data_IF_352996963236
#
_entry.id   IF_352996963236
#
_cell.length_a   1.000
_cell.length_b   1.000
_cell.length_c   1.000
_cell.angle_alpha   90.00
_cell.angle_beta   90.00
_cell.angle_gamma   90.00
#
_symmetry.space_group_name_H-M   'P 1'
#
loop_
_entity.id
_entity.type
_entity.pdbx_description
1 polymer ?
#
# COMPACT_ATOMS: atom_id res chain seq x y z
N UNK A 1 -5.03 31.42 54.15
CA UNK A 1 -5.22 30.86 53.05
C UNK A 1 -6.44 31.07 51.85
N UNK A 2 -6.18 31.77 50.81
CA UNK A 2 -7.59 32.21 49.97
C UNK A 2 -8.25 31.17 49.52
N UNK A 3 -9.52 31.17 49.13
CA UNK A 3 -11.09 29.96 48.87
C UNK A 3 -10.60 29.81 47.16
N UNK A 4 -9.88 30.72 46.72
CA UNK A 4 -9.84 31.33 44.85
C UNK A 4 -8.73 31.15 44.09
N UNK A 5 -8.10 30.37 44.60
CA UNK A 5 -6.37 29.85 43.93
C UNK A 5 -6.83 28.31 44.05
N UNK A 6 -6.82 27.68 43.23
CA UNK A 6 -7.00 25.98 43.24
C UNK A 6 -5.20 26.04 43.23
N UNK A 7 -5.10 24.84 44.25
CA UNK A 7 -3.42 24.36 44.36
C UNK A 7 -3.49 23.59 43.06
N UNK A 8 -2.68 24.15 42.46
CA UNK A 8 -2.35 23.19 41.50
C UNK A 8 -1.31 22.19 41.80
N UNK A 9 -1.43 20.80 41.55
CA UNK A 9 -0.61 20.09 41.95
C UNK A 9 0.93 20.08 40.49
N UNK A 10 1.97 20.24 41.71
CA UNK A 10 3.39 20.69 41.44
C UNK A 10 3.56 19.44 40.52
N UNK A 11 4.05 19.82 38.96
CA UNK A 11 4.63 18.46 38.20
C UNK A 11 5.88 18.15 38.48
N UNK A 12 6.90 18.47 39.66
CA UNK A 12 7.80 17.97 40.41
C UNK A 12 7.60 16.60 41.06
N UNK A 13 6.58 16.51 41.19
CA UNK A 13 5.91 14.76 41.78
C UNK A 13 4.39 14.34 41.04
N UNK A 14 4.64 14.05 39.86
CA UNK A 14 3.69 13.55 39.09
C UNK A 14 2.73 11.99 40.00
N UNK A 15 1.61 12.59 40.23
CA UNK A 15 0.89 10.95 41.11
C UNK A 15 0.50 10.03 39.37
N UNK A 16 1.02 9.00 39.45
CA UNK A 16 0.56 8.00 38.27
C UNK A 16 -1.40 7.89 38.23
N UNK A 17 -2.29 8.21 37.38
CA UNK A 17 -2.97 7.98 36.95
C UNK A 17 -3.66 6.96 37.06
N UNK A 18 -4.59 6.33 37.09
CA UNK A 18 -5.76 5.19 36.64
C UNK A 18 -5.25 4.56 35.70
N UNK A 19 -5.62 5.54 34.19
CA UNK A 19 -4.51 5.89 33.18
C UNK A 19 -3.42 5.45 32.74
N UNK A 20 -2.69 5.93 33.45
CA UNK A 20 -1.26 5.86 33.36
C UNK A 20 -0.36 4.09 33.21
N UNK A 21 -0.05 3.79 32.09
CA UNK A 21 0.27 2.22 31.33
C UNK A 21 2.00 2.52 32.01
N UNK A 22 2.40 1.29 32.67
CA UNK A 22 3.67 1.03 32.44
C UNK A 22 4.18 0.47 31.60
N UNK A 23 5.25 0.68 31.02
CA UNK A 23 6.11 -0.26 29.54
C UNK A 23 6.91 -1.28 30.09
N UNK A 24 7.26 -1.20 31.29
CA UNK A 24 7.63 -2.57 31.77
C UNK A 24 6.95 -4.18 31.88
N UNK A 25 5.97 -3.87 32.53
CA UNK A 25 5.04 -4.72 32.83
C UNK A 25 3.36 -4.53 32.33
N UNK A 26 3.27 -3.57 31.31
CA UNK A 26 1.73 -3.15 31.01
C UNK A 26 0.90 -3.42 31.49
N UNK A 27 0.93 -2.85 32.91
CA UNK A 27 -0.60 -2.88 33.65
C UNK A 27 -0.31 -1.24 33.76
N UNK A 28 -1.50 -0.95 35.08
CA UNK A 28 -1.47 0.60 35.00
C UNK A 28 -1.27 0.92 36.66
N UNK A 29 -1.40 2.01 36.64
CA UNK A 29 -1.62 2.58 37.92
C UNK A 29 -0.32 2.74 38.70
N UNK A 30 1.06 3.20 37.51
CA UNK A 30 2.32 3.49 38.50
C UNK A 30 3.06 3.61 36.95
N UNK A 31 4.07 4.30 37.17
CA UNK A 31 5.08 4.52 36.63
C UNK A 31 6.25 3.47 36.17
N UNK A 32 7.13 3.83 35.29
CA UNK A 32 8.33 2.58 35.16
C UNK A 32 9.44 2.33 36.06
N UNK A 33 9.39 3.56 36.31
CA UNK A 33 10.49 3.47 37.62
C UNK A 33 10.02 3.40 38.80
N UNK A 34 8.42 2.91 39.49
CA UNK A 34 8.12 2.22 40.61
C UNK A 34 7.52 1.05 40.29
N UNK A 35 7.55 0.31 39.01
CA UNK A 35 7.52 -1.12 38.98
C UNK A 35 8.13 -2.10 39.39
N UNK A 36 7.29 -2.37 40.10
CA UNK A 36 8.06 -3.76 41.00
C UNK A 36 8.20 -5.20 40.46
N UNK A 37 7.33 -5.28 39.07
CA UNK A 37 7.63 -6.46 38.40
C UNK A 37 9.12 -6.40 37.64
N UNK A 38 10.41 -7.92 38.04
CA UNK A 38 11.39 -7.94 37.85
C UNK A 38 11.34 -8.55 36.13
N UNK A 39 10.71 -9.17 35.47
CA UNK A 39 10.30 -9.94 34.56
C UNK A 39 9.11 -8.92 33.16
N UNK A 40 9.50 -8.55 32.49
CA UNK A 40 8.88 -8.33 31.16
C UNK A 40 7.71 -9.48 30.54
N UNK A 41 6.21 -9.01 31.00
CA UNK A 41 5.36 -10.36 30.61
C UNK A 41 5.72 -10.67 28.97
N UNK A 42 6.22 -11.85 28.52
CA UNK A 42 6.14 -12.22 26.89
C UNK A 42 4.80 -12.43 26.51
N UNK A 43 3.93 -11.36 26.01
CA UNK A 43 2.92 -11.17 25.43
C UNK A 43 3.25 -11.69 23.71
N UNK A 44 2.96 -13.19 23.75
CA UNK A 44 2.81 -13.46 22.30
C UNK A 44 2.62 -12.33 21.29
N UNK A 45 3.27 -11.99 20.00
CA UNK A 45 2.57 -11.26 19.32
C UNK A 45 1.93 -12.04 18.50
N UNK A 46 0.31 -11.75 17.75
CA UNK A 46 -0.62 -12.38 17.55
C UNK A 46 0.34 -12.52 16.01
N UNK A 47 0.56 -13.66 15.05
CA UNK A 47 0.58 -13.63 13.68
C UNK A 47 -0.22 -12.54 12.75
N UNK A 48 0.17 -12.46 11.78
CA UNK A 48 -0.11 -11.94 10.73
C UNK A 48 -1.92 -12.15 9.94
N UNK A 49 -1.72 -13.73 10.34
CA UNK A 49 -2.89 -14.59 9.96
C UNK A 49 -4.13 -14.41 10.77
N UNK A 50 -3.26 -14.70 12.13
CA UNK A 50 -4.16 -14.92 13.90
C UNK A 50 -5.13 -13.47 13.76
N UNK A 51 -4.09 -11.97 13.13
CA UNK A 51 -5.35 -11.10 13.20
C UNK A 51 -5.91 -10.77 12.43
N UNK A 52 -6.07 -11.20 10.92
CA UNK A 52 -7.34 -11.48 9.94
C UNK A 52 -8.19 -12.11 10.60
N UNK A 53 -7.73 -13.52 11.58
CA UNK A 53 -9.01 -14.14 11.98
C UNK A 53 -9.91 -13.98 13.22
N UNK A 54 -9.53 -12.88 13.52
CA UNK A 54 -10.35 -12.14 14.60
C UNK A 54 -11.37 -11.63 14.24
N UNK A 55 -12.61 -12.26 14.55
CA UNK A 55 -14.02 -12.26 14.58
C UNK A 55 -14.74 -10.91 14.13
N UNK A 56 -13.97 -9.75 15.36
CA UNK A 56 -13.92 -8.07 15.08
C UNK A 56 -13.62 -7.73 14.22
N UNK A 57 -12.06 -8.20 13.51
CA UNK A 57 -12.04 -7.13 12.10
C UNK A 57 -12.72 -8.09 11.17
N UNK A 58 -13.16 -9.71 11.20
CA UNK A 58 -14.08 -9.94 9.99
C UNK A 58 -14.90 -8.74 9.93
N UNK A 59 -16.15 -8.51 11.03
CA UNK A 59 -16.99 -7.61 11.31
C UNK A 59 -17.22 -7.19 10.52
N UNK A 60 -16.01 -5.70 11.01
CA UNK A 60 -15.38 -4.98 10.13
C UNK A 60 -15.18 -4.73 8.37
N UNK A 61 -14.63 -6.02 8.47
CA UNK A 61 -14.22 -6.26 6.86
C UNK A 61 -15.37 -6.92 5.93
N UNK A 62 -16.47 -7.40 7.03
CA UNK A 62 -17.56 -7.74 6.57
C UNK A 62 -18.51 -6.60 6.14
N UNK A 63 -18.50 -5.48 6.77
CA UNK A 63 -19.14 -4.32 6.96
C UNK A 63 -18.95 -3.88 5.98
N UNK A 64 -17.93 -3.42 5.97
CA UNK A 64 -17.27 -2.42 4.78
C UNK A 64 -16.42 -3.50 3.82
N UNK A 65 -17.03 -4.65 4.34
CA UNK A 65 -16.98 -5.90 2.52
C UNK A 65 -18.34 -6.13 2.18
N UNK A 66 -19.44 -5.39 2.48
CA UNK A 66 -20.77 -5.10 1.16
C UNK A 66 -19.96 -4.46 0.02
N UNK A 67 -19.28 -4.79 -1.12
CA UNK A 67 -18.83 -4.38 -2.05
C UNK A 67 -20.21 -3.55 -2.63
N UNK A 68 -19.91 -1.97 -2.27
CA UNK A 68 -21.23 -1.42 -2.65
C UNK A 68 -21.32 -1.04 -4.35
N UNK A 69 -20.37 -2.19 -5.25
CA UNK A 69 -20.02 -2.46 -6.74
C UNK A 69 -20.61 -3.79 -6.86
N UNK A 70 -22.52 -3.80 -6.93
CA UNK A 70 -22.83 -5.32 -8.05
C UNK A 70 -21.65 -5.25 -8.87
N UNK A 71 -21.26 -6.59 -9.19
CA UNK A 71 -20.08 -7.21 -9.62
C UNK A 71 -21.09 -6.86 -10.78
N UNK A 72 -20.75 -6.17 -12.13
CA UNK A 72 -21.71 -6.24 -13.02
C UNK A 72 -21.50 -7.67 -13.61
N UNK A 73 -22.70 -8.15 -14.17
CA UNK A 73 -22.80 -9.52 -14.77
C UNK A 73 -21.62 -9.61 -15.94
N UNK A 74 -21.17 -8.98 -16.31
CA UNK A 74 -19.53 -9.49 -17.32
C UNK A 74 -19.43 -9.92 -16.29
N UNK A 75 -18.70 -9.63 -15.45
CA UNK A 75 -17.48 -10.61 -14.72
C UNK A 75 -18.04 -11.61 -13.74
N UNK A 76 -19.40 -12.26 -13.86
CA UNK A 76 -19.63 -13.35 -13.82
C UNK A 76 -19.52 -14.70 -14.07
N UNK A 77 -19.33 -14.08 -15.81
CA UNK A 77 -18.75 -15.08 -16.55
C UNK A 77 -17.70 -15.67 -17.17
N UNK A 78 -16.98 -16.75 -17.01
CA UNK A 78 -15.77 -17.65 -16.96
C UNK A 78 -15.38 -17.32 -17.90
N UNK A 79 -15.60 -16.21 -19.24
CA UNK A 79 -14.99 -16.09 -20.29
C UNK A 79 -14.49 -14.45 -19.93
N UNK A 80 -13.84 -14.41 -19.31
CA UNK A 80 -13.34 -12.78 -18.67
C UNK A 80 -13.04 -11.76 -19.46
N UNK A 81 -13.14 -10.60 -19.06
CA UNK A 81 -13.13 -9.82 -20.27
C UNK A 81 -11.78 -9.47 -20.88
N UNK A 82 -10.83 -10.08 -20.54
CA UNK A 82 -9.14 -10.35 -21.50
C UNK A 82 -9.58 -11.22 -22.61
N UNK A 83 -10.32 -12.28 -22.51
CA UNK A 83 -10.74 -12.50 -23.78
C UNK A 83 -11.05 -11.87 -25.05
N UNK A 84 -12.48 -11.36 -24.42
CA UNK A 84 -12.89 -10.23 -25.19
C UNK A 84 -12.25 -9.19 -25.88
N UNK A 85 -11.19 -8.64 -25.13
CA UNK A 85 -9.97 -7.47 -25.61
C UNK A 85 -8.89 -8.28 -26.43
N UNK A 86 -8.32 -9.42 -26.00
CA UNK A 86 -7.53 -10.41 -27.00
C UNK A 86 -8.19 -10.54 -28.90
N UNK A 87 -9.65 -10.94 -28.98
CA UNK A 87 -10.15 -11.29 -29.79
C UNK A 87 -10.29 -10.13 -30.83
N UNK A 88 -10.70 -8.49 -29.99
CA UNK A 88 -10.91 -7.25 -31.07
C UNK A 88 -9.50 -6.74 -31.68
N UNK A 89 -8.41 -7.03 -30.54
CA UNK A 89 -6.80 -6.87 -31.59
C UNK A 89 -6.72 -7.65 -32.37
N UNK A 90 -7.38 -9.08 -32.25
CA UNK A 90 -7.05 -9.89 -33.68
C UNK A 90 -7.69 -9.72 -34.53
N UNK A 91 -9.10 -9.24 -34.26
CA UNK A 91 -9.97 -8.87 -35.60
C UNK A 91 -9.16 -7.62 -36.33
N UNK A 92 -8.80 -6.60 -35.11
CA UNK A 92 -8.10 -5.47 -35.63
C UNK A 92 -7.06 -5.64 -36.73
N UNK A 93 -6.08 -6.58 -36.42
CA UNK A 93 -5.08 -7.16 -36.99
C UNK A 93 -5.21 -7.89 -38.43
N UNK A 94 -6.46 -8.60 -38.07
CA UNK A 94 -6.80 -9.18 -39.48
C UNK A 94 -7.53 -8.07 -40.53
N UNK A 95 -7.72 -6.88 -39.96
CA UNK A 95 -8.37 -6.00 -40.61
C UNK A 95 -7.76 -5.17 -41.49
N UNK A 96 -6.56 -5.16 -40.86
CA UNK A 96 -5.58 -4.22 -41.44
C UNK A 96 -4.54 -4.93 -42.19
N UNK A 97 -4.49 -6.56 -42.20
CA UNK A 97 -3.78 -7.27 -43.50
C UNK A 97 -4.41 -7.22 -44.60
N UNK A 98 -5.94 -7.32 -44.71
CA UNK A 98 -6.76 -6.90 -45.58
C UNK A 98 -6.53 -6.02 -46.49
N UNK A 99 -7.04 -5.05 -45.88
CA UNK A 99 -6.42 -3.50 -46.06
C UNK A 99 -5.23 -3.33 -47.00
N UNK A 100 -4.44 -4.01 -46.48
CA UNK A 100 -2.65 -3.69 -46.84
C UNK A 100 -2.85 -5.01 -48.60
N UNK A 101 -3.54 -5.97 -48.57
CA UNK A 101 -3.30 -6.90 -49.44
C UNK A 101 -4.18 -6.82 -50.59
N UNK A 102 -5.21 -5.95 -50.30
CA UNK A 102 -6.18 -4.89 -51.19
C UNK A 102 -5.63 -3.61 -52.03
N UNK A 103 -4.85 -3.00 -51.30
CA UNK A 103 -4.02 -1.99 -51.51
C UNK A 103 -3.07 -1.80 -52.56
N UNK A 104 -2.95 -1.46 -53.87
CA UNK A 104 -2.32 -0.93 -54.58
C UNK A 104 -0.82 -0.79 -54.07
N UNK A 105 0.32 -1.83 -54.40
CA UNK A 105 1.95 -1.91 -53.75
C UNK A 105 2.02 -0.19 -53.81
N UNK A 106 2.23 0.48 -52.42
CA UNK A 106 3.27 1.63 -52.37
C UNK A 106 4.65 0.78 -52.42
N UNK A 107 5.47 1.70 -53.75
CA UNK A 107 6.84 1.46 -53.38
C UNK A 107 7.43 1.64 -52.30
N UNK A 108 8.49 0.53 -51.94
CA UNK A 108 9.13 0.93 -50.88
C UNK A 108 10.27 2.01 -50.89
N UNK A 109 10.11 3.07 -50.45
CA UNK A 109 11.15 3.84 -49.86
C UNK A 109 11.96 3.51 -49.56
N UNK A 110 13.45 3.17 -49.49
CA UNK A 110 14.74 2.52 -48.99
C UNK A 110 14.83 4.00 -47.98
N UNK A 111 13.94 4.10 -46.72
CA UNK A 111 14.96 4.83 -45.64
C UNK A 111 16.30 4.05 -45.44
N UNK A 112 17.64 4.12 -45.60
CA UNK A 112 18.90 3.74 -45.34
C UNK A 112 18.57 3.88 -44.05
N UNK A 113 18.90 2.58 -43.24
CA UNK A 113 19.56 2.43 -41.37
C UNK A 113 20.61 3.12 -41.54
N UNK A 114 21.14 4.15 -41.24
CA UNK A 114 21.99 4.72 -40.85
C UNK A 114 22.26 4.18 -39.27
N UNK A 115 22.64 2.97 -39.23
CA UNK A 115 23.35 2.15 -37.68
C UNK A 115 24.70 3.53 -38.01
N UNK A 116 25.06 4.30 -37.59
CA UNK A 116 26.37 5.02 -37.36
C UNK A 116 25.95 5.97 -36.33
N UNK A 117 27.10 6.08 -35.15
CA UNK A 117 27.21 6.54 -33.99
C UNK A 117 26.52 6.26 -32.41
N UNK A 118 27.23 5.38 -32.36
CA UNK A 118 27.58 5.15 -30.66
C UNK A 118 28.30 6.95 -30.12
N UNK A 119 27.93 7.18 -30.16
CA UNK A 119 28.17 8.56 -29.22
C UNK A 119 28.38 8.25 -27.94
N UNK A 120 29.48 7.52 -27.47
CA UNK A 120 29.40 7.40 -25.88
C UNK A 120 30.16 8.76 -25.61
N UNK A 121 28.70 9.96 -24.92
CA UNK A 121 28.91 10.80 -24.06
C UNK A 121 29.21 10.98 -22.67
N UNK A 122 30.91 10.55 -22.61
CA UNK A 122 31.59 10.01 -21.35
C UNK A 122 31.60 11.20 -20.55
N UNK A 123 30.26 11.76 -20.45
CA UNK A 123 30.08 12.81 -19.71
C UNK A 123 28.66 13.24 -18.81
N UNK A 124 27.83 12.51 -18.24
CA UNK A 124 27.23 12.48 -17.52
C UNK A 124 27.52 11.17 -16.18
N UNK A 125 28.43 11.98 -15.88
CA UNK A 125 29.35 11.45 -14.21
C UNK A 125 28.89 12.57 -13.75
N UNK A 126 27.68 13.08 -13.26
CA UNK A 126 26.95 13.94 -12.71
C UNK A 126 26.06 13.05 -11.41
N UNK A 127 26.71 12.31 -10.82
CA UNK A 127 26.23 11.45 -9.69
C UNK A 127 27.22 11.56 -8.58
N UNK A 128 26.95 12.25 -7.73
CA UNK A 128 27.65 12.34 -6.74
C UNK A 128 28.65 14.12 -6.61
N UNK A 129 27.93 15.10 -6.47
CA UNK A 129 28.19 16.47 -5.83
C UNK A 129 26.56 17.39 -5.95
N UNK A 130 26.19 16.86 -4.95
CA UNK A 130 25.25 18.19 -4.41
C UNK A 130 24.81 17.91 -2.99
N UNK A 131 25.12 18.56 -1.92
CA UNK A 131 24.49 18.37 -0.79
C UNK A 131 23.76 17.46 0.11
#
# INVERSE_FOLDING_TARGET
MSKFAPHRKSYNNPTATSSTVCQKCLGTGHFTYQCKASARPYLSRPSRTQQLENPRALAKLKEAGKPSVEVPAELKSKTGTANRILEAKEKERAKTKKEKSDGRPRKRARRLVEMSRIRMCSSCLIVRLTL
#
